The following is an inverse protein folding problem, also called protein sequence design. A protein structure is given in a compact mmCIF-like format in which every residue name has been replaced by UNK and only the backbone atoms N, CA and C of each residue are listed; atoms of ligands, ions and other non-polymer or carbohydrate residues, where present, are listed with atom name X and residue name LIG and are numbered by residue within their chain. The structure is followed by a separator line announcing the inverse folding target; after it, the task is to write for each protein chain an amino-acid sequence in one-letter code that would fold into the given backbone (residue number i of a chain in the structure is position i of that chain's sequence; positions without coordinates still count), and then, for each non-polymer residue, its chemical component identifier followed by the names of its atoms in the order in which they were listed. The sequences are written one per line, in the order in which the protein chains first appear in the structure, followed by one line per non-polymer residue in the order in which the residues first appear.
data_IF_991981659300
#
_entry.id   IF_991981659300
#
_cell.length_a   1.000
_cell.length_b   1.000
_cell.length_c   1.000
_cell.angle_alpha   90.00
_cell.angle_beta   90.00
_cell.angle_gamma   90.00
#
_symmetry.space_group_name_H-M   'P 1'
#
loop_
_entity.id
_entity.type
_entity.pdbx_description
1 polymer ?
#
# COMPACT_ATOMS: atom_id res chain seq x y z
N UNK A 1 18.69 10.65 -0.03
CA UNK A 1 18.44 8.80 0.05
C UNK A 1 17.74 9.05 -1.05
N UNK A 2 17.57 8.37 -2.17
CA UNK A 2 16.05 7.72 -2.89
C UNK A 2 15.81 7.09 -1.99
N UNK A 3 14.65 7.12 -0.81
CA UNK A 3 13.96 5.89 0.20
C UNK A 3 13.35 4.50 -1.49
N UNK A 4 13.90 4.20 -1.55
CA UNK A 4 13.85 2.60 -2.19
C UNK A 4 12.05 2.45 -1.67
N UNK A 5 11.31 2.40 -2.22
CA UNK A 5 10.01 1.77 -2.65
C UNK A 5 10.20 0.42 -2.21
N UNK A 6 9.31 -0.11 -0.99
CA UNK A 6 8.62 -1.19 -0.60
C UNK A 6 7.46 -1.62 -0.93
N UNK A 7 7.62 -2.50 -1.96
CA UNK A 7 6.48 -3.59 -2.43
C UNK A 7 6.12 -3.93 -1.32
N UNK A 8 5.18 -3.86 -0.64
CA UNK A 8 4.34 -4.29 0.08
C UNK A 8 3.23 -5.50 0.22
N UNK A 9 3.27 -7.03 0.68
CA UNK A 9 2.03 -8.32 0.18
C UNK A 9 0.80 -7.46 0.49
N UNK A 10 -0.19 -8.37 0.09
CA UNK A 10 -1.07 -8.07 0.37
C UNK A 10 -1.45 -9.02 2.32
N UNK A 11 -0.83 -9.84 1.78
CA UNK A 11 -0.66 -10.44 3.74
C UNK A 11 -0.23 -9.32 4.60
N UNK A 12 1.52 -8.49 4.52
CA UNK A 12 1.77 -7.61 5.33
C UNK A 12 0.46 -6.40 5.36
N UNK A 13 0.07 -6.08 4.46
CA UNK A 13 -1.03 -5.03 4.40
C UNK A 13 -2.13 -4.99 5.39
N UNK A 14 -2.53 -6.22 5.01
CA UNK A 14 -3.85 -6.75 5.98
C UNK A 14 -3.17 -7.01 7.45
N UNK A 15 -2.09 -7.76 7.52
CA UNK A 15 -1.87 -7.82 8.82
C UNK A 15 -1.48 -6.20 9.49
N UNK A 16 -1.16 -5.31 9.06
CA UNK A 16 -1.03 -4.01 9.65
C UNK A 16 -2.14 -3.10 9.82
N UNK A 17 -3.31 -3.48 8.71
CA UNK A 17 -4.73 -3.07 9.24
C UNK A 17 -5.27 -3.75 10.53
N UNK A 18 -4.70 -4.48 10.91
CA UNK A 18 -5.56 -5.57 12.37
C UNK A 18 -4.93 -5.20 13.30
N UNK A 19 -3.70 -4.54 13.37
CA UNK A 19 -3.10 -4.43 14.14
C UNK A 19 -3.08 -2.88 14.57
N UNK A 20 -2.67 -1.85 13.65
CA UNK A 20 -2.19 -0.18 13.82
C UNK A 20 -3.43 0.67 12.81
N UNK A 21 -3.66 0.17 11.55
CA UNK A 21 -4.46 0.61 10.44
C UNK A 21 -5.73 1.29 10.35
N UNK A 22 -6.47 1.44 11.71
CA UNK A 22 -8.17 1.33 11.56
C UNK A 22 -8.00 2.89 10.93
N UNK A 23 -7.55 4.23 11.15
CA UNK A 23 -7.66 5.31 10.43
C UNK A 23 -7.53 5.16 8.95
N UNK A 24 -6.68 4.67 8.85
CA UNK A 24 -6.34 4.15 7.03
C UNK A 24 -6.84 2.87 6.03
N UNK A 25 -7.58 2.28 6.97
CA UNK A 25 -8.13 0.74 6.72
C UNK A 25 -8.33 0.99 5.08
N UNK A 26 -9.86 2.50 5.12
CA UNK A 26 -10.48 2.47 4.01
C UNK A 26 -9.62 2.98 2.43
N UNK A 27 -8.58 3.77 3.07
CA UNK A 27 -7.61 4.17 1.49
C UNK A 27 -6.53 3.21 1.63
N UNK A 28 -5.82 2.25 1.99
CA UNK A 28 -5.91 1.14 2.02
C UNK A 28 -6.23 0.13 1.04
N UNK A 29 -7.47 -0.29 1.61
CA UNK A 29 -8.37 -1.18 0.82
C UNK A 29 -8.79 -0.28 -0.42
N UNK A 30 -8.82 0.61 -0.61
CA UNK A 30 -9.19 1.42 -1.88
C UNK A 30 -8.16 0.92 -2.69
N UNK A 31 -6.26 1.51 -2.47
CA UNK A 31 -5.24 1.09 -2.93
C UNK A 31 -5.20 -0.54 -3.23
N UNK A 32 -5.49 -0.97 -2.46
CA UNK A 32 -5.48 -2.11 -2.72
C UNK A 32 -6.38 -3.25 -4.32
N UNK A 33 -6.79 -2.68 -4.23
CA UNK A 33 -7.81 -2.93 -5.48
C UNK A 33 -7.86 -1.80 -6.72
N UNK A 34 -6.99 -0.87 -6.56
CA UNK A 34 -6.59 -0.21 -7.48
C UNK A 34 -5.37 -0.54 -8.06
N UNK A 35 -4.30 -1.35 -6.92
CA UNK A 35 -3.52 -1.97 -7.07
C UNK A 35 -3.62 -3.41 -8.15
N UNK A 36 -4.75 -4.14 -7.88
CA UNK A 36 -5.20 -5.24 -8.89
C UNK A 36 -5.84 -4.82 -10.49
N UNK A 37 -6.37 -3.51 -10.37
CA UNK A 37 -7.05 -3.34 -11.35
C UNK A 37 -6.06 -2.08 -12.25
N UNK A 38 -5.11 -2.06 -11.61
CA UNK A 38 -4.13 -1.34 -12.76
C UNK A 38 -3.65 -2.24 -13.71
N UNK A 39 -3.74 -2.18 -14.93
CA UNK A 39 -3.21 -3.15 -15.48
C UNK A 39 -1.63 -2.47 -16.61
N UNK A 40 -1.43 -1.15 -16.54
CA UNK A 40 -0.31 -0.56 -17.25
C UNK A 40 0.72 -0.63 -16.06
N UNK A 41 1.99 -1.49 -16.24
CA UNK A 41 3.05 -1.35 -15.19
C UNK A 41 3.26 -0.16 -14.41
N UNK A 42 3.76 1.44 -15.11
CA UNK A 42 3.57 2.75 -14.33
C UNK A 42 2.24 2.64 -13.58
N UNK A 43 1.15 2.46 -13.44
CA UNK A 43 0.25 2.97 -12.59
C UNK A 43 0.45 1.96 -11.60
N UNK A 44 0.67 0.89 -11.58
CA UNK A 44 0.61 0.18 -10.64
C UNK A 44 2.16 0.16 -9.58
N UNK A 45 2.88 1.17 -10.16
CA UNK A 45 4.46 1.15 -9.64
C UNK A 45 3.86 2.68 -8.54
N UNK A 46 3.22 3.51 -9.04
CA UNK A 46 2.59 4.47 -8.08
C UNK A 46 1.40 4.35 -7.03
N UNK A 47 1.02 2.99 -7.39
CA UNK A 47 -0.24 2.69 -6.48
C UNK A 47 0.39 2.05 -5.25
N UNK A 48 1.75 1.43 -5.97
CA UNK A 48 2.73 0.95 -4.30
C UNK A 48 3.56 1.92 -3.75
N UNK A 49 4.30 2.74 -4.63
CA UNK A 49 4.56 4.15 -3.82
C UNK A 49 3.47 4.53 -2.31
N UNK A 50 2.26 4.40 -2.83
CA UNK A 50 1.25 5.38 -2.09
C UNK A 50 0.77 4.45 -0.85
N UNK A 51 0.75 2.95 -1.03
CA UNK A 51 0.83 2.24 -0.32
C UNK A 51 2.21 1.82 0.70
N UNK A 52 3.57 2.11 0.11
CA UNK A 52 4.45 2.45 0.71
C UNK A 52 4.39 3.54 1.55
N UNK A 53 4.00 4.72 1.43
CA UNK A 53 4.34 6.00 2.22
C UNK A 53 3.17 5.52 3.38
N UNK A 54 2.17 5.32 3.16
CA UNK A 54 0.96 4.79 4.36
C UNK A 54 1.68 3.49 5.00
N UNK A 55 2.00 2.50 4.90
CA UNK A 55 2.69 1.41 5.69
C UNK A 55 4.00 1.25 6.23
N UNK A 56 4.86 2.68 6.06
CA UNK A 56 5.84 3.80 6.76
C UNK A 56 5.24 4.04 8.02
N UNK A 57 4.10 4.33 8.15
CA UNK A 57 3.32 5.43 8.81
C UNK A 57 2.78 4.29 10.13
N UNK A 58 2.58 3.08 9.49
CA UNK A 58 2.09 2.19 10.18
C UNK A 58 2.80 1.15 10.97
N UNK A 59 4.29 1.15 10.19
CA UNK A 59 5.50 0.41 10.93
C UNK A 59 5.89 1.36 12.52
#
# INVERSE_FOLDING_TARGET
MRNRIKFWSDREIRAAFDKRGGKYKGILQQLMMERDYAYKRQIRYFVNEDIDKFMRKLS
#
